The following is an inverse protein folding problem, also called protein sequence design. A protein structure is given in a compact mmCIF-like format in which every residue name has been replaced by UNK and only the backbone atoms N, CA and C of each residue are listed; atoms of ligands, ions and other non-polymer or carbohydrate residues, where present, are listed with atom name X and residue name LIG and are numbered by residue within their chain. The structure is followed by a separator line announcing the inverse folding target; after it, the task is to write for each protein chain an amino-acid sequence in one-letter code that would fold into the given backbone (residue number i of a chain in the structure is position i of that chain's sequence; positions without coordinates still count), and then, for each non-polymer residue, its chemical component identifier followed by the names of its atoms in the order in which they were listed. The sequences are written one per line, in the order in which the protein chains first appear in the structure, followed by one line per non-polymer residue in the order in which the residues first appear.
data_IF_168923774979
#
_entry.id   IF_168923774979
#
_cell.length_a   1.000
_cell.length_b   1.000
_cell.length_c   1.000
_cell.angle_alpha   90.00
_cell.angle_beta   90.00
_cell.angle_gamma   90.00
#
_symmetry.space_group_name_H-M   'P 1'
#
loop_
_entity.id
_entity.type
_entity.pdbx_description
1 polymer ?
#
# COMPACT_ATOMS: atom_id res chain seq x y z
N UNK A 1 -107.54 -29.04 30.96
CA UNK A 1 -106.49 -29.99 30.50
C UNK A 1 -105.22 -29.64 30.70
N UNK A 2 -104.74 -30.71 31.85
CA UNK A 2 -103.12 -30.76 32.81
C UNK A 2 -102.20 -30.65 31.72
N UNK A 3 -100.93 -30.05 32.13
CA UNK A 3 -99.67 -30.54 31.65
C UNK A 3 -99.16 -31.37 31.18
N UNK A 4 -99.45 -32.22 32.28
CA UNK A 4 -98.95 -33.62 32.02
C UNK A 4 -100.21 -34.43 30.86
N UNK A 5 -101.81 -34.20 30.56
CA UNK A 5 -102.14 -34.44 29.58
C UNK A 5 -101.58 -34.00 28.21
N UNK A 6 -101.09 -32.94 28.04
CA UNK A 6 -100.60 -31.96 26.90
C UNK A 6 -99.32 -32.83 26.54
N UNK A 7 -98.22 -33.00 27.80
CA UNK A 7 -96.78 -33.70 27.64
C UNK A 7 -97.52 -35.10 26.88
N UNK A 8 -98.35 -36.25 27.45
CA UNK A 8 -98.61 -37.49 27.42
C UNK A 8 -99.20 -37.43 25.71
N UNK A 9 -100.24 -36.91 25.53
CA UNK A 9 -100.60 -36.28 24.23
C UNK A 9 -98.95 -35.96 23.02
N UNK A 10 -98.39 -35.03 23.34
CA UNK A 10 -96.91 -35.25 22.44
C UNK A 10 -96.50 -36.41 22.75
N UNK A 11 -96.37 -37.09 23.62
CA UNK A 11 -95.33 -38.44 23.55
C UNK A 11 -96.27 -38.96 22.75
N UNK A 12 -97.27 -39.21 22.63
CA UNK A 12 -98.34 -40.60 21.89
C UNK A 12 -97.95 -39.84 20.33
N UNK A 13 -97.88 -38.36 20.22
CA UNK A 13 -97.98 -38.15 18.70
C UNK A 13 -96.41 -38.15 18.11
N UNK A 14 -95.31 -37.94 19.09
CA UNK A 14 -94.13 -38.50 18.50
C UNK A 14 -93.77 -40.20 18.35
N UNK A 15 -94.71 -40.84 19.48
CA UNK A 15 -94.46 -42.34 19.38
C UNK A 15 -95.12 -43.29 18.52
N UNK A 16 -96.62 -42.41 17.70
CA UNK A 16 -97.47 -42.94 16.63
C UNK A 16 -96.83 -42.32 15.19
N UNK A 17 -95.88 -41.42 15.30
CA UNK A 17 -95.25 -40.55 14.27
C UNK A 17 -93.69 -41.05 14.42
N UNK A 18 -93.01 -41.74 15.08
CA UNK A 18 -91.69 -41.66 15.34
C UNK A 18 -90.45 -42.10 14.34
N UNK A 19 -91.21 -42.71 13.25
CA UNK A 19 -90.23 -43.40 11.95
C UNK A 19 -89.97 -42.07 11.22
N UNK A 20 -91.27 -41.40 11.13
CA UNK A 20 -91.56 -40.32 10.62
C UNK A 20 -90.50 -39.46 10.57
N UNK A 21 -90.87 -39.05 11.98
CA UNK A 21 -90.30 -37.63 12.73
C UNK A 21 -88.67 -38.05 12.64
N UNK A 22 -88.21 -39.37 13.47
CA UNK A 22 -87.14 -39.68 12.78
C UNK A 22 -86.15 -39.29 11.48
N UNK A 23 -87.04 -39.75 10.74
CA UNK A 23 -86.42 -39.89 9.25
C UNK A 23 -86.53 -38.20 8.84
N UNK A 24 -87.61 -37.32 9.08
CA UNK A 24 -87.64 -35.86 9.61
C UNK A 24 -86.42 -35.14 9.40
N UNK A 25 -86.14 -35.16 10.93
CA UNK A 25 -85.21 -34.88 11.39
C UNK A 25 -83.77 -35.23 10.61
N UNK A 26 -83.12 -36.51 10.21
CA UNK A 26 -81.91 -36.90 10.01
C UNK A 26 -82.04 -36.45 8.86
N UNK A 27 -83.14 -36.19 8.02
CA UNK A 27 -83.05 -34.85 6.86
C UNK A 27 -82.42 -33.80 7.23
N UNK A 28 -83.11 -33.42 7.75
CA UNK A 28 -83.34 -31.71 7.74
C UNK A 28 -81.28 -32.02 8.84
N UNK A 29 -81.07 -32.98 9.62
CA UNK A 29 -79.53 -32.90 9.75
C UNK A 29 -78.61 -32.68 8.51
N UNK A 30 -79.24 -33.94 7.94
CA UNK A 30 -77.81 -33.98 6.33
C UNK A 30 -77.94 -32.35 5.39
N UNK A 31 -79.24 -31.76 5.67
CA UNK A 31 -79.54 -30.61 4.61
C UNK A 31 -78.69 -29.49 5.55
N UNK A 32 -78.75 -29.43 7.08
CA UNK A 32 -77.82 -28.76 7.78
C UNK A 32 -76.25 -28.77 7.55
N UNK A 33 -75.92 -29.71 7.53
CA UNK A 33 -74.53 -30.83 6.92
C UNK A 33 -73.93 -30.47 5.95
N UNK A 34 -75.29 -30.56 5.03
CA UNK A 34 -74.68 -30.25 3.62
C UNK A 34 -74.46 -28.96 3.45
N UNK A 35 -75.29 -27.78 3.81
CA UNK A 35 -75.34 -26.43 3.96
C UNK A 35 -74.03 -25.98 4.35
N UNK A 36 -73.76 -26.72 5.70
CA UNK A 36 -72.09 -26.46 6.23
C UNK A 36 -71.42 -26.46 5.46
N UNK A 37 -70.98 -27.91 4.81
CA UNK A 37 -70.44 -28.40 3.90
C UNK A 37 -69.99 -27.52 2.59
N UNK A 38 -70.84 -26.39 1.81
CA UNK A 38 -71.42 -25.78 1.17
C UNK A 38 -70.59 -24.47 1.01
N UNK A 39 -71.20 -24.20 3.06
CA UNK A 39 -70.47 -22.64 3.19
C UNK A 39 -69.11 -22.96 3.22
N UNK A 40 -68.74 -24.10 3.89
CA UNK A 40 -67.14 -24.31 4.09
C UNK A 40 -66.21 -24.48 3.15
N UNK A 41 -66.95 -24.88 1.82
CA UNK A 41 -66.47 -25.52 0.38
C UNK A 41 -66.54 -23.86 -0.37
N UNK A 42 -66.91 -23.15 -0.41
CA UNK A 42 -67.54 -21.74 -0.80
C UNK A 42 -66.23 -20.80 -0.06
N UNK A 43 -66.03 -21.01 1.18
CA UNK A 43 -65.48 -19.81 1.63
C UNK A 43 -63.57 -20.10 1.49
N UNK A 44 -63.28 -21.63 1.44
CA UNK A 44 -62.16 -22.01 0.73
C UNK A 44 -61.91 -21.77 -0.08
N UNK A 45 -62.95 -21.79 -1.57
CA UNK A 45 -62.87 -21.56 -2.67
C UNK A 45 -62.38 -19.77 -2.69
N UNK A 46 -63.25 -19.29 -2.07
CA UNK A 46 -62.55 -17.58 -1.97
C UNK A 46 -61.52 -16.93 -1.16
N UNK A 47 -61.07 -18.01 -0.31
CA UNK A 47 -59.55 -17.79 0.58
C UNK A 47 -58.67 -17.87 -0.77
N UNK A 48 -59.04 -19.14 -1.52
CA UNK A 48 -57.81 -19.72 -2.30
C UNK A 48 -57.15 -18.34 -3.33
N UNK A 49 -58.88 -17.81 -3.87
CA UNK A 49 -58.52 -16.84 -4.51
C UNK A 49 -58.07 -15.78 -4.63
N UNK A 50 -58.72 -14.88 -3.05
CA UNK A 50 -57.73 -13.87 -2.93
C UNK A 50 -56.66 -14.08 -2.41
N UNK A 51 -55.87 -15.06 -1.89
CA UNK A 51 -54.57 -15.14 -1.82
C UNK A 51 -53.99 -15.37 -2.85
N UNK A 52 -54.74 -16.10 -4.34
CA UNK A 52 -53.81 -15.97 -5.45
C UNK A 52 -53.63 -14.67 -6.20
N UNK A 53 -54.54 -14.02 -5.91
CA UNK A 53 -54.88 -11.92 -6.07
C UNK A 53 -53.75 -11.42 -5.60
N UNK A 54 -52.99 -11.50 -4.35
CA UNK A 54 -52.45 -10.85 -3.26
C UNK A 54 -50.94 -11.59 -4.01
N UNK A 55 -50.73 -12.76 -4.23
CA UNK A 55 -49.38 -13.22 -5.06
C UNK A 55 -49.36 -12.20 -6.27
N UNK A 56 -50.06 -12.50 -6.83
CA UNK A 56 -50.18 -11.76 -8.24
C UNK A 56 -49.58 -10.12 -8.31
N UNK A 57 -49.88 -9.59 -7.47
CA UNK A 57 -49.77 -7.75 -6.78
C UNK A 57 -48.21 -8.17 -6.38
N UNK A 58 -47.95 -9.06 -5.75
CA UNK A 58 -46.41 -9.20 -4.94
C UNK A 58 -45.50 -9.64 -6.22
N UNK A 59 -45.90 -10.69 -6.74
CA UNK A 59 -44.90 -11.33 -8.16
C UNK A 59 -45.04 -10.35 -8.96
N UNK A 60 -45.83 -9.29 -9.53
CA UNK A 60 -45.63 -8.45 -10.81
C UNK A 60 -45.36 -6.89 -10.14
N UNK A 61 -44.80 -7.46 -8.59
CA UNK A 61 -43.73 -5.70 -8.30
C UNK A 61 -45.06 -4.42 -8.04
N UNK A 62 -46.04 -4.65 -7.65
CA UNK A 62 -47.30 -3.78 -7.36
C UNK A 62 -47.40 -3.65 -5.48
N UNK A 63 -46.29 -3.66 -5.11
CA UNK A 63 -46.08 -4.01 -3.64
C UNK A 63 -46.95 -2.99 -3.10
N UNK A 64 -46.87 -1.64 -3.09
CA UNK A 64 -48.23 -0.50 -2.09
C UNK A 64 -49.43 -1.46 -2.46
N UNK A 65 -49.99 -1.80 -4.14
CA UNK A 65 -50.99 -2.29 -4.14
C UNK A 65 -51.66 -3.82 -2.97
N UNK A 66 -49.87 -4.35 -3.35
CA UNK A 66 -50.68 -5.51 -2.41
C UNK A 66 -50.41 -5.32 -0.69
N UNK A 67 -50.18 -4.64 -0.21
CA UNK A 67 -50.12 -4.17 1.32
C UNK A 67 -51.69 -3.60 1.29
N UNK A 68 -52.45 -2.28 0.75
CA UNK A 68 -53.26 -1.92 0.94
C UNK A 68 -54.30 -2.67 0.75
N UNK A 69 -54.87 -3.88 -0.19
CA UNK A 69 -54.93 -5.01 -0.79
C UNK A 69 -54.94 -6.26 0.58
N UNK A 70 -54.05 -6.37 1.15
CA UNK A 70 -53.93 -7.17 2.83
C UNK A 70 -54.11 -6.18 3.37
N UNK A 71 -54.41 -5.19 3.97
CA UNK A 71 -55.41 -4.31 4.62
C UNK A 71 -56.52 -4.12 4.71
N UNK A 72 -57.16 -4.36 3.50
CA UNK A 72 -58.37 -4.18 3.46
C UNK A 72 -59.14 -5.32 3.61
N UNK A 73 -58.49 -6.83 2.96
CA UNK A 73 -58.86 -7.90 3.39
C UNK A 73 -59.11 -7.64 5.27
N UNK A 74 -57.78 -7.39 5.63
CA UNK A 74 -57.87 -7.67 7.36
C UNK A 74 -58.99 -6.92 7.82
N UNK A 75 -60.04 -5.39 7.20
CA UNK A 75 -60.86 -5.49 7.99
C UNK A 75 -62.44 -6.18 7.23
N UNK A 76 -62.43 -6.77 6.38
CA UNK A 76 -63.58 -7.50 5.55
C UNK A 76 -63.60 -8.66 6.44
N UNK A 77 -62.51 -9.36 6.38
CA UNK A 77 -63.06 -10.75 6.48
C UNK A 77 -63.20 -10.77 8.27
N UNK A 78 -64.20 -12.26 9.15
CA UNK A 78 -63.67 -12.72 10.15
C UNK A 78 -62.22 -12.87 10.16
N UNK A 79 -62.13 -13.07 11.61
CA UNK A 79 -61.08 -13.52 12.11
C UNK A 79 -60.27 -15.10 11.75
N UNK A 80 -61.61 -16.06 12.06
CA UNK A 80 -61.35 -16.99 11.59
C UNK A 80 -60.88 -17.62 9.83
N UNK A 81 -61.43 -16.40 9.02
CA UNK A 81 -61.62 -16.06 7.57
C UNK A 81 -59.87 -15.96 7.09
N UNK A 82 -59.65 -15.01 8.21
CA UNK A 82 -58.20 -14.24 7.74
C UNK A 82 -56.76 -14.84 8.16
N UNK A 83 -57.03 -16.00 9.53
CA UNK A 83 -56.15 -17.21 10.01
C UNK A 83 -56.17 -17.78 8.45
N UNK A 84 -57.20 -18.67 8.04
CA UNK A 84 -57.54 -19.58 7.04
C UNK A 84 -56.28 -18.68 5.58
N UNK A 85 -56.35 -17.99 5.43
CA UNK A 85 -56.18 -17.32 4.43
C UNK A 85 -54.91 -16.86 4.52
N UNK A 86 -54.36 -16.05 5.72
CA UNK A 86 -52.89 -16.50 5.56
C UNK A 86 -52.23 -17.55 5.98
N UNK A 87 -52.76 -18.44 6.76
CA UNK A 87 -52.03 -19.45 6.55
C UNK A 87 -51.73 -20.18 4.62
N UNK A 88 -52.74 -19.97 3.97
CA UNK A 88 -52.54 -20.29 2.61
C UNK A 88 -51.66 -19.34 1.92
N UNK A 89 -51.84 -18.27 2.00
CA UNK A 89 -50.80 -16.79 1.72
C UNK A 89 -49.26 -17.21 2.19
N UNK A 90 -48.97 -18.11 3.41
CA UNK A 90 -47.46 -18.16 3.99
C UNK A 90 -46.93 -19.21 3.42
N UNK A 91 -47.90 -20.23 2.93
CA UNK A 91 -47.02 -21.47 1.70
C UNK A 91 -46.99 -21.25 0.42
N UNK A 92 -47.77 -20.29 -0.31
CA UNK A 92 -46.90 -19.79 -1.43
C UNK A 92 -46.04 -18.84 -1.04
N UNK A 93 -46.36 -17.68 -0.53
CA UNK A 93 -45.22 -16.67 0.42
C UNK A 93 -43.83 -17.37 0.56
N UNK A 94 -43.87 -18.26 1.37
CA UNK A 94 -42.49 -19.47 1.33
C UNK A 94 -42.07 -20.16 0.18
N UNK A 95 -42.78 -20.45 -0.88
CA UNK A 95 -41.91 -20.85 -2.55
C UNK A 95 -41.55 -19.93 -2.86
N UNK A 96 -42.06 -18.40 -3.20
CA UNK A 96 -42.13 -17.33 -4.07
C UNK A 96 -40.90 -16.45 -3.50
N UNK A 97 -40.32 -16.53 -2.13
CA UNK A 97 -39.34 -16.16 -1.37
C UNK A 97 -38.13 -17.21 -2.05
N UNK A 98 -38.22 -18.33 -1.79
CA UNK A 98 -37.14 -19.59 -1.97
C UNK A 98 -36.78 -19.18 -3.83
N UNK A 99 -38.16 -19.16 -4.13
CA UNK A 99 -37.91 -19.12 -5.82
C UNK A 99 -37.27 -17.40 -6.42
N UNK A 100 -37.11 -16.88 -5.43
CA UNK A 100 -37.14 -15.52 -5.88
C UNK A 100 -35.57 -15.44 -5.30
N UNK A 101 -34.86 -16.08 -4.32
CA UNK A 101 -34.15 -15.76 -4.10
C UNK A 101 -32.90 -16.47 -4.63
N UNK A 102 -33.33 -17.68 -5.36
CA UNK A 102 -32.93 -18.66 -6.45
C UNK A 102 -32.68 -17.51 -7.54
N UNK A 103 -33.56 -16.69 -8.50
CA UNK A 103 -33.49 -16.11 -9.42
C UNK A 103 -32.69 -15.02 -8.89
N UNK A 104 -32.60 -14.39 -7.84
CA UNK A 104 -31.72 -13.16 -7.46
C UNK A 104 -30.27 -13.89 -7.50
N UNK A 105 -29.68 -14.88 -6.94
CA UNK A 105 -28.41 -15.66 -7.03
C UNK A 105 -28.04 -15.90 -8.37
N UNK A 106 -29.10 -16.25 -8.81
CA UNK A 106 -28.47 -16.31 -10.47
C UNK A 106 -28.82 -15.60 -11.36
N UNK A 107 -28.87 -13.84 -10.67
CA UNK A 107 -29.05 -12.34 -11.40
C UNK A 107 -30.24 -12.62 -12.43
N UNK A 108 -31.21 -13.60 -12.17
CA UNK A 108 -32.59 -13.10 -13.40
C UNK A 108 -33.47 -12.16 -12.84
N UNK A 109 -33.08 -11.64 -11.57
CA UNK A 109 -33.73 -10.56 -11.27
C UNK A 109 -33.00 -9.29 -10.52
N UNK A 110 -33.40 -8.58 -10.19
CA UNK A 110 -32.28 -7.42 -9.52
C UNK A 110 -32.34 -7.18 -8.20
N UNK A 111 -31.57 -6.62 -7.39
CA UNK A 111 -31.75 -6.39 -6.16
C UNK A 111 -32.54 -5.69 -5.54
N UNK A 112 -33.39 -4.95 -6.19
CA UNK A 112 -34.00 -3.86 -6.08
C UNK A 112 -35.66 -5.02 -5.83
N UNK A 113 -35.86 -5.69 -6.65
CA UNK A 113 -36.89 -6.36 -7.02
C UNK A 113 -36.97 -7.27 -5.40
N UNK A 114 -35.38 -8.36 -5.17
CA UNK A 114 -35.36 -9.08 -4.51
C UNK A 114 -35.58 -8.15 -3.03
N UNK A 115 -35.09 -7.32 -2.67
CA UNK A 115 -35.52 -6.37 -1.44
C UNK A 115 -37.06 -5.84 -1.44
N UNK A 116 -37.28 -5.26 -2.70
CA UNK A 116 -39.12 -5.64 -2.37
C UNK A 116 -40.20 -6.23 -2.09
N UNK A 117 -39.60 -7.58 -2.25
CA UNK A 117 -40.08 -8.82 -1.80
C UNK A 117 -40.00 -8.70 -0.50
N UNK A 118 -38.72 -8.78 0.39
CA UNK A 118 -38.58 -8.88 1.46
C UNK A 118 -39.09 -7.97 2.36
N UNK A 119 -39.32 -6.40 1.81
CA UNK A 119 -39.98 -5.49 2.42
C UNK A 119 -41.42 -6.05 2.42
N UNK A 120 -41.95 -5.95 1.69
CA UNK A 120 -43.20 -6.48 1.27
C UNK A 120 -43.40 -7.60 2.59
N UNK A 121 -42.96 -8.70 2.41
CA UNK A 121 -43.20 -9.95 3.55
C UNK A 121 -43.17 -9.50 4.91
N UNK A 122 -42.05 -8.95 5.10
CA UNK A 122 -42.35 -8.31 7.01
C UNK A 122 -43.69 -7.66 6.82
N UNK A 123 -44.14 -6.51 6.40
CA UNK A 123 -44.99 -5.65 6.32
C UNK A 123 -46.28 -6.47 5.92
N UNK A 124 -46.46 -7.62 5.77
CA UNK A 124 -47.26 -8.78 6.25
C UNK A 124 -47.78 -9.35 7.45
N UNK A 125 -48.02 -8.36 8.63
CA UNK A 125 -48.28 -9.47 9.97
C UNK A 125 -48.65 -10.58 10.45
N UNK A 126 -49.24 -10.86 9.73
CA UNK A 126 -50.23 -12.44 9.72
C UNK A 126 -49.07 -13.43 9.18
N UNK A 127 -48.29 -13.12 8.50
CA UNK A 127 -48.20 -14.32 7.23
C UNK A 127 -46.54 -14.86 7.74
N UNK A 128 -46.95 -16.05 8.11
CA UNK A 128 -45.72 -17.14 9.06
C UNK A 128 -44.39 -17.40 7.57
N UNK A 129 -43.22 -17.30 7.50
CA UNK A 129 -41.88 -17.59 6.82
C UNK A 129 -41.22 -18.41 7.40
N UNK A 130 -40.82 -19.29 6.87
CA UNK A 130 -40.24 -20.90 7.00
C UNK A 130 -38.65 -20.38 6.85
N UNK A 131 -38.44 -19.54 8.04
CA UNK A 131 -36.73 -19.57 8.21
C UNK A 131 -35.86 -20.42 8.45
N UNK A 132 -35.93 -21.67 8.72
CA UNK A 132 -35.19 -22.32 8.29
C UNK A 132 -34.98 -22.78 6.38
N UNK A 133 -35.77 -22.73 5.87
CA UNK A 133 -35.78 -22.77 4.44
C UNK A 133 -34.44 -21.47 3.57
N UNK A 134 -34.43 -20.34 4.35
CA UNK A 134 -33.74 -19.60 4.27
C UNK A 134 -32.37 -19.57 4.68
N UNK A 135 -32.67 -19.90 5.97
CA UNK A 135 -31.20 -20.65 6.40
C UNK A 135 -30.56 -21.81 5.46
N UNK A 136 -31.10 -22.87 4.93
CA UNK A 136 -30.65 -23.51 3.94
C UNK A 136 -30.66 -23.08 2.65
N UNK A 137 -30.88 -22.18 2.36
CA UNK A 137 -30.60 -21.49 0.75
C UNK A 137 -29.35 -20.47 1.08
N UNK A 138 -28.91 -19.95 2.31
CA UNK A 138 -27.93 -18.86 2.71
C UNK A 138 -26.70 -20.11 2.87
N UNK A 139 -26.50 -20.84 3.44
CA UNK A 139 -25.76 -21.99 3.58
C UNK A 139 -25.48 -21.95 2.19
N UNK A 140 -26.15 -22.36 1.40
CA UNK A 140 -25.60 -23.00 0.04
C UNK A 140 -25.27 -21.97 -0.94
N UNK A 141 -25.40 -20.62 -0.64
CA UNK A 141 -25.08 -19.67 -0.68
C UNK A 141 -23.61 -19.46 -0.82
N UNK A 142 -23.32 -18.97 0.48
CA UNK A 142 -22.26 -19.13 1.35
C UNK A 142 -21.01 -20.52 0.29
N UNK A 143 -21.43 -22.05 0.05
CA UNK A 143 -20.82 -22.82 -0.64
C UNK A 143 -20.77 -22.57 -1.76
N UNK A 144 -21.65 -21.98 -2.45
CA UNK A 144 -21.04 -21.49 -4.12
C UNK A 144 -20.36 -20.51 -4.08
N UNK A 145 -20.24 -19.74 -3.28
CA UNK A 145 -19.29 -18.52 -2.79
C UNK A 145 -17.93 -19.10 -3.09
N UNK A 146 -17.72 -19.63 -1.88
CA UNK A 146 -16.70 -21.18 -1.51
C UNK A 146 -16.05 -21.94 -3.14
N UNK A 147 -16.92 -22.36 -3.69
CA UNK A 147 -16.83 -23.18 -5.04
C UNK A 147 -16.50 -21.76 -6.42
N UNK A 148 -16.45 -20.60 -6.15
CA UNK A 148 -16.22 -19.57 -6.93
C UNK A 148 -17.61 -19.75 -8.39
N UNK A 149 -19.06 -20.43 -7.93
CA UNK A 149 -19.76 -19.77 -8.93
C UNK A 149 -20.68 -18.73 -8.40
N UNK A 150 -20.28 -18.39 -7.54
CA UNK A 150 -21.05 -16.69 -7.31
C UNK A 150 -19.84 -15.77 -6.89
N UNK A 151 -20.39 -14.66 -7.06
CA UNK A 151 -19.43 -13.37 -7.14
C UNK A 151 -20.09 -13.06 -5.38
N UNK A 152 -18.34 -12.26 -4.68
CA UNK A 152 -19.19 -11.76 -3.50
C UNK A 152 -20.17 -11.13 -3.28
N UNK A 153 -19.94 -10.22 -4.37
CA UNK A 153 -21.42 -9.44 -4.42
C UNK A 153 -22.83 -9.47 -4.77
N UNK A 154 -23.03 -10.57 -5.02
CA UNK A 154 -24.07 -11.58 -4.97
C UNK A 154 -24.71 -12.16 -3.56
N UNK A 155 -23.64 -12.86 -3.22
CA UNK A 155 -23.30 -13.39 -2.10
C UNK A 155 -23.75 -12.48 -1.00
N UNK A 156 -23.25 -11.35 -0.78
CA UNK A 156 -23.21 -11.11 -0.04
C UNK A 156 -24.63 -10.11 0.33
N UNK A 157 -24.94 -9.51 -0.96
CA UNK A 157 -26.04 -8.93 -1.04
C UNK A 157 -27.17 -9.76 -0.77
N UNK A 158 -27.22 -10.99 -0.98
CA UNK A 158 -28.46 -12.02 -0.73
C UNK A 158 -28.71 -11.86 0.84
N UNK A 159 -27.17 -12.42 1.40
CA UNK A 159 -27.17 -12.94 2.88
C UNK A 159 -27.65 -11.64 3.36
N UNK A 160 -27.14 -10.26 3.20
CA UNK A 160 -27.58 -9.00 4.00
C UNK A 160 -29.30 -8.64 3.84
N UNK A 161 -29.74 -8.88 2.66
CA UNK A 161 -31.13 -8.81 2.20
C UNK A 161 -32.01 -9.78 2.86
N UNK A 162 -31.59 -11.32 3.17
CA UNK A 162 -32.18 -12.05 3.25
C UNK A 162 -32.07 -11.96 4.87
N UNK A 163 -31.34 -11.51 5.97
CA UNK A 163 -30.98 -11.34 7.24
C UNK A 163 -32.04 -10.12 7.27
N UNK A 164 -32.47 -9.63 6.44
CA UNK A 164 -33.68 -8.21 6.96
C UNK A 164 -35.08 -8.88 7.09
N UNK A 165 -34.96 -10.25 6.97
CA UNK A 165 -36.92 -10.85 7.02
C UNK A 165 -36.89 -11.04 8.67
N UNK A 166 -38.01 -10.43 9.34
CA UNK A 166 -38.39 -10.75 10.37
C UNK A 166 -38.36 -11.96 11.35
N UNK A 167 -37.54 -12.32 12.27
CA UNK A 167 -37.38 -13.18 13.02
C UNK A 167 -36.36 -13.40 12.82
N UNK A 168 -35.64 -13.58 11.71
CA UNK A 168 -34.25 -14.25 11.10
C UNK A 168 -33.32 -13.86 12.29
N UNK A 169 -33.05 -12.77 12.86
CA UNK A 169 -32.01 -12.12 13.86
C UNK A 169 -30.69 -13.01 13.35
N UNK A 170 -29.57 -13.14 13.97
CA UNK A 170 -27.95 -13.59 13.66
C UNK A 170 -28.01 -15.50 13.21
N UNK A 171 -29.05 -15.74 12.62
CA UNK A 171 -28.95 -17.36 12.05
C UNK A 171 -27.88 -16.76 10.87
N UNK A 172 -28.06 -16.10 10.04
CA UNK A 172 -26.87 -16.27 8.68
C UNK A 172 -25.46 -15.61 8.77
N UNK A 173 -25.57 -15.22 10.31
CA UNK A 173 -24.22 -14.78 10.72
C UNK A 173 -22.98 -15.31 10.18
N UNK A 174 -23.04 -16.79 10.41
CA UNK A 174 -22.02 -18.03 10.14
C UNK A 174 -21.61 -17.61 8.08
N UNK A 175 -22.74 -17.23 7.91
CA UNK A 175 -22.39 -17.70 6.81
C UNK A 175 -21.95 -16.48 5.79
N UNK A 176 -22.22 -15.15 6.48
CA UNK A 176 -21.60 -14.05 6.17
C UNK A 176 -20.21 -13.79 6.70
N UNK A 177 -20.05 -14.17 7.35
CA UNK A 177 -18.58 -14.25 8.23
C UNK A 177 -17.85 -15.11 7.39
N UNK A 178 -18.05 -16.41 7.02
CA UNK A 178 -17.54 -17.19 5.74
C UNK A 178 -17.24 -16.83 4.97
N UNK A 179 -18.13 -16.06 3.86
CA UNK A 179 -18.51 -15.52 3.18
C UNK A 179 -16.99 -14.27 3.07
N UNK A 180 -16.80 -13.69 4.04
CA UNK A 180 -16.16 -12.29 4.12
C UNK A 180 -14.62 -13.01 4.12
N UNK A 181 -14.60 -14.13 5.50
CA UNK A 181 -13.21 -14.20 5.55
C UNK A 181 -12.45 -14.97 4.29
N UNK A 182 -13.01 -15.71 3.40
CA UNK A 182 -12.78 -16.26 2.29
C UNK A 182 -12.57 -15.29 1.31
N UNK A 183 -13.43 -13.71 0.92
CA UNK A 183 -12.95 -12.71 0.18
C UNK A 183 -11.63 -12.19 1.11
N UNK A 184 -11.81 -12.24 2.02
CA UNK A 184 -10.58 -11.31 2.27
C UNK A 184 -9.27 -12.47 1.96
N UNK A 185 -9.09 -13.57 2.38
CA UNK A 185 -7.95 -14.25 2.11
C UNK A 185 -8.11 -14.49 1.06
N UNK A 186 -8.93 -14.95 0.27
CA UNK A 186 -8.72 -14.15 -1.65
C UNK A 186 -8.04 -12.93 -1.91
N UNK A 187 -8.25 -11.98 -1.36
CA UNK A 187 -7.32 -10.73 -1.03
C UNK A 187 -6.39 -10.51 -1.34
N UNK A 188 -5.79 -11.30 0.07
CA UNK A 188 -4.71 -11.10 0.18
C UNK A 188 -3.88 -12.24 -0.95
N UNK A 189 -4.35 -13.01 -1.30
CA UNK A 189 -3.04 -13.70 -2.68
C UNK A 189 -3.56 -12.63 -3.88
N UNK A 190 -4.56 -12.36 -4.12
CA UNK A 190 -4.69 -11.15 -4.99
C UNK A 190 -3.41 -9.98 -5.38
N UNK A 191 -3.04 -9.24 -3.75
CA UNK A 191 -2.14 -8.95 -3.55
C UNK A 191 -0.71 -9.40 -3.55
N UNK A 192 -0.68 -10.07 -3.09
CA UNK A 192 0.99 -11.27 -3.52
C UNK A 192 1.28 -11.56 -4.61
N UNK A 193 -0.09 -11.62 -5.55
CA UNK A 193 0.56 -11.71 -7.11
C UNK A 193 1.03 -10.55 -7.44
N UNK A 194 0.43 -9.36 -7.26
CA UNK A 194 0.99 -7.78 -7.66
C UNK A 194 2.20 -7.82 -7.32
N UNK A 195 2.72 -7.63 -5.60
CA UNK A 195 4.16 -7.95 -5.26
C UNK A 195 4.99 -8.54 -5.82
N UNK A 196 4.44 -9.95 -6.02
CA UNK A 196 5.49 -10.80 -6.93
C UNK A 196 5.92 -10.40 -8.26
N UNK A 197 4.50 -9.95 -9.10
CA UNK A 197 4.84 -9.38 -10.42
C UNK A 197 5.67 -8.52 -10.53
N UNK A 198 6.25 -7.05 -9.56
CA UNK A 198 6.50 -5.89 -9.23
C UNK A 198 8.00 -6.34 -8.32
N UNK A 199 8.61 -7.45 -8.17
CA UNK A 199 9.80 -7.91 -7.58
C UNK A 199 9.84 -7.88 -6.33
N UNK A 200 8.86 -7.38 -5.36
CA UNK A 200 8.69 -7.27 -4.12
C UNK A 200 8.22 -8.35 -3.40
N UNK A 201 9.26 -9.54 -3.87
CA UNK A 201 9.07 -10.58 -3.07
C UNK A 201 9.29 -10.98 -1.66
N UNK A 202 9.54 -9.91 -0.71
CA UNK A 202 9.61 -10.35 0.61
C UNK A 202 7.73 -9.88 1.16
N UNK A 203 7.54 -8.75 0.23
CA UNK A 203 6.10 -8.29 0.57
C UNK A 203 5.12 -9.23 0.25
N UNK A 204 5.56 -9.74 -0.88
CA UNK A 204 4.49 -10.79 -1.45
C UNK A 204 4.32 -12.57 -0.62
N UNK A 205 5.72 -12.50 -0.50
CA UNK A 205 5.53 -13.72 0.77
C UNK A 205 4.81 -13.29 1.96
N UNK A 206 5.16 -11.96 2.23
CA UNK A 206 3.52 -11.71 3.96
C UNK A 206 2.43 -12.06 3.48
N UNK A 207 2.43 -11.89 2.46
CA UNK A 207 0.87 -11.60 1.89
C UNK A 207 0.39 -13.02 1.62
N UNK A 208 1.14 -13.92 1.25
CA UNK A 208 0.69 -15.34 1.10
C UNK A 208 0.56 -15.65 2.05
N UNK A 209 1.52 -15.35 3.33
CA UNK A 209 1.48 -16.28 5.04
C UNK A 209 -0.35 -15.44 5.58
N UNK A 210 -0.90 -14.47 4.78
CA UNK A 210 -1.95 -14.19 5.69
C UNK A 210 -2.96 -14.96 4.78
N UNK A 211 -3.08 -15.61 3.39
CA UNK A 211 -3.62 -16.45 3.19
C UNK A 211 -4.22 -17.57 3.86
N UNK A 212 -5.51 -17.97 4.10
CA UNK A 212 -5.67 -18.91 5.42
C UNK A 212 -6.37 -19.93 4.70
N UNK A 213 -6.05 -21.03 5.43
CA UNK A 213 -6.14 -22.48 5.28
C UNK A 213 -7.94 -23.24 4.91
N UNK A 214 -8.75 -22.44 5.22
CA UNK A 214 -10.44 -22.45 4.97
C UNK A 214 -10.66 -22.24 3.72
N UNK A 215 -9.73 -21.44 3.39
CA UNK A 215 -10.04 -21.12 1.55
C UNK A 215 -8.78 -22.16 0.74
N UNK A 216 -8.86 -23.60 1.04
CA UNK A 216 -8.06 -24.42 0.86
C UNK A 216 -7.24 -24.58 -0.90
N UNK A 217 -7.74 -24.17 -2.22
CA UNK A 217 -7.42 -24.38 -3.27
C UNK A 217 -6.45 -22.71 -2.91
N UNK A 218 -6.94 -21.29 -2.62
CA UNK A 218 -6.19 -20.42 -2.78
C UNK A 218 -5.04 -19.95 -1.85
N UNK A 219 -5.50 -21.32 -0.46
CA UNK A 219 -4.10 -21.51 0.31
C UNK A 219 -2.86 -22.28 -0.30
N UNK A 220 -3.64 -23.71 -1.02
CA UNK A 220 -2.42 -24.36 -1.92
C UNK A 220 -1.65 -23.51 -2.81
N UNK A 221 -2.07 -22.91 -3.31
CA UNK A 221 -1.64 -21.56 -4.60
C UNK A 221 -0.62 -21.07 -3.76
N UNK A 222 -1.23 -20.42 -3.03
CA UNK A 222 -0.30 -19.36 -1.54
C UNK A 222 1.00 -19.99 -1.54
N UNK A 223 0.83 -21.40 -1.08
CA UNK A 223 2.08 -21.80 -0.49
C UNK A 223 2.89 -22.43 -1.79
N UNK A 224 2.31 -22.60 -3.11
CA UNK A 224 2.91 -22.77 -4.16
C UNK A 224 3.93 -21.93 -4.72
N UNK A 225 3.43 -20.48 -4.51
CA UNK A 225 3.94 -19.35 -5.01
C UNK A 225 4.81 -18.88 -4.07
N UNK A 226 4.21 -19.26 -2.85
CA UNK A 226 5.82 -18.38 -1.71
C UNK A 226 6.85 -18.98 -2.39
N UNK A 227 7.23 -20.28 -2.22
CA UNK A 227 8.05 -21.53 -2.59
C UNK A 227 8.80 -21.01 -3.78
N UNK A 228 8.24 -20.42 -4.87
CA UNK A 228 8.58 -19.88 -5.76
C UNK A 228 9.47 -18.41 -5.66
N UNK A 229 8.47 -17.72 -4.85
CA UNK A 229 8.97 -16.32 -4.55
C UNK A 229 10.33 -16.48 -3.83
N UNK A 230 10.37 -17.42 -2.58
CA UNK A 230 11.77 -17.58 -2.20
C UNK A 230 12.84 -18.14 -3.15
N UNK A 231 12.28 -18.61 -3.77
CA UNK A 231 13.88 -19.23 -5.15
C UNK A 231 13.99 -18.09 -5.84
N UNK A 232 12.95 -17.17 -6.42
CA UNK A 232 13.65 -16.00 -7.38
C UNK A 232 14.07 -14.70 -6.48
N UNK A 233 13.78 -14.40 -5.16
CA UNK A 233 14.15 -13.77 -4.61
C UNK A 233 15.94 -13.34 -4.17
N UNK A 234 16.18 -14.56 -4.17
CA UNK A 234 17.50 -14.98 -3.50
C UNK A 234 18.47 -14.09 -4.31
N UNK A 235 18.94 -14.69 -5.72
CA UNK A 235 19.95 -13.73 -6.58
C UNK A 235 19.55 -12.39 -6.74
N UNK A 236 17.98 -12.04 -6.85
CA UNK A 236 17.46 -10.66 -6.61
C UNK A 236 18.00 -9.60 -5.96
N UNK A 237 17.34 -9.89 -4.55
CA UNK A 237 17.80 -9.38 -3.31
C UNK A 237 19.25 -9.25 -2.79
N UNK A 238 20.34 -10.41 -3.41
CA UNK A 238 21.75 -10.22 -3.58
C UNK A 238 22.37 -9.22 -4.51
N UNK A 239 21.55 -8.95 -5.84
CA UNK A 239 22.17 -8.10 -6.44
C UNK A 239 21.91 -6.77 -6.36
N UNK A 240 20.10 -6.73 -5.60
CA UNK A 240 20.20 -5.39 -4.98
C UNK A 240 20.91 -4.78 -3.95
N UNK A 241 21.11 -5.81 -3.20
CA UNK A 241 22.63 -5.59 -1.86
C UNK A 241 23.91 -4.75 -2.23
N UNK A 242 24.54 -5.37 -3.12
CA UNK A 242 25.38 -5.35 -3.95
C UNK A 242 25.20 -4.14 -4.15
N UNK A 243 24.02 -3.62 -5.18
CA UNK A 243 24.33 -2.25 -5.40
C UNK A 243 24.21 -1.29 -5.13
N UNK A 244 23.19 -1.33 -3.95
CA UNK A 244 22.90 -0.48 -2.60
C UNK A 244 24.41 -0.34 -1.52
N UNK A 245 24.97 -1.53 -1.58
CA UNK A 245 26.41 -1.43 -1.02
C UNK A 245 27.35 -0.62 -1.99
N UNK A 246 27.72 -0.85 -3.16
CA UNK A 246 28.42 0.08 -4.26
C UNK A 246 28.23 1.51 -4.11
N UNK A 247 26.90 1.87 -4.22
CA UNK A 247 26.70 3.39 -4.09
C UNK A 247 26.07 4.01 -2.48
N UNK A 248 26.97 3.44 -1.94
CA UNK A 248 27.30 3.40 0.21
C UNK A 248 26.08 3.67 0.62
N UNK A 249 25.15 2.96 0.25
CA UNK A 249 23.74 2.83 1.18
C UNK A 249 23.82 1.34 1.84
N UNK A 250 24.23 1.57 2.83
CA UNK A 250 24.86 -0.03 3.42
C UNK A 250 23.87 -0.13 4.45
N UNK A 251 23.14 0.50 4.77
CA UNK A 251 21.41 0.28 5.75
C UNK A 251 21.23 -0.41 4.56
N UNK A 252 20.49 0.04 3.55
CA UNK A 252 19.30 -0.53 2.29
C UNK A 252 20.22 -1.70 2.08
N UNK A 253 21.29 -2.08 2.07
CA UNK A 253 22.28 -3.34 1.35
C UNK A 253 22.23 -4.10 2.40
N UNK A 254 21.97 -4.29 3.98
CA UNK A 254 21.51 -4.88 4.85
C UNK A 254 20.25 -5.02 4.52
N UNK A 255 19.51 -4.17 4.67
CA UNK A 255 17.55 -4.63 4.65
C UNK A 255 17.05 -5.54 3.95
N UNK A 256 18.33 -5.80 2.23
CA UNK A 256 18.20 -6.88 1.32
C UNK A 256 18.27 -8.14 1.88
N UNK A 257 19.65 -8.09 2.35
CA UNK A 257 20.06 -9.41 3.48
C UNK A 257 19.07 -9.91 4.33
N UNK A 258 18.78 -8.56 4.74
CA UNK A 258 17.83 -9.32 5.76
C UNK A 258 16.40 -9.98 5.48
N UNK A 259 16.14 -9.24 4.16
CA UNK A 259 14.71 -10.31 3.40
C UNK A 259 15.16 -11.67 3.51
N UNK A 260 16.27 -11.97 2.83
CA UNK A 260 16.52 -13.46 2.48
C UNK A 260 17.24 -14.44 4.22
N UNK A 261 17.42 -13.43 4.97
CA UNK A 261 18.10 -14.50 6.36
C UNK A 261 16.57 -15.30 6.81
N UNK A 262 15.58 -15.17 6.99
CA UNK A 262 14.33 -15.73 7.47
C UNK A 262 14.29 -17.14 6.63
N UNK A 263 14.33 -17.09 6.07
CA UNK A 263 14.43 -18.69 4.72
C UNK A 263 15.68 -19.02 4.35
N UNK A 264 17.17 -18.69 4.14
CA UNK A 264 18.72 -19.19 4.14
C UNK A 264 19.89 -19.27 5.02
N UNK A 265 19.07 -19.58 6.77
CA UNK A 265 19.58 -19.35 7.67
C UNK A 265 21.10 -19.52 7.83
N UNK A 266 21.54 -20.72 7.04
CA UNK A 266 23.08 -21.39 6.83
C UNK A 266 23.62 -21.18 5.65
N UNK A 267 23.01 -19.91 5.26
CA UNK A 267 24.37 -19.64 3.54
C UNK A 267 25.40 -18.88 4.03
N UNK A 268 26.15 -19.37 4.26
CA UNK A 268 27.49 -18.67 4.13
C UNK A 268 27.95 -17.55 3.07
N UNK A 269 27.34 -17.50 2.12
CA UNK A 269 27.26 -16.76 1.23
C UNK A 269 26.68 -15.36 1.87
N UNK A 270 25.67 -15.80 2.00
CA UNK A 270 24.66 -13.73 3.01
C UNK A 270 25.80 -13.87 4.48
N UNK A 271 26.01 -15.06 5.10
CA UNK A 271 26.72 -14.44 5.96
C UNK A 271 27.93 -13.28 6.04
N UNK A 272 28.64 -13.64 4.73
CA UNK A 272 29.72 -12.89 4.00
C UNK A 272 29.63 -11.92 3.65
N UNK A 273 28.57 -11.41 3.29
CA UNK A 273 27.57 -10.24 2.22
C UNK A 273 27.32 -9.71 3.77
N UNK A 274 26.95 -10.35 4.37
CA UNK A 274 26.05 -9.28 6.12
C UNK A 274 27.39 -8.43 7.06
N UNK A 275 28.24 -9.51 6.92
CA UNK A 275 29.89 -8.82 7.73
C UNK A 275 30.44 -7.86 6.85
N UNK A 276 30.67 -8.07 5.27
CA UNK A 276 31.09 -7.26 4.57
C UNK A 276 30.37 -5.77 4.72
N UNK A 277 29.21 -5.50 4.54
CA UNK A 277 28.40 -3.98 4.63
C UNK A 277 28.23 -4.00 5.84
N UNK A 278 28.13 -4.81 7.27
CA UNK A 278 27.96 -4.04 8.61
C UNK A 278 29.77 -3.33 8.79
N UNK A 279 30.35 -4.08 8.43
CA UNK A 279 32.06 -2.95 8.20
C UNK A 279 31.86 -2.07 7.41
N UNK A 280 31.29 -2.02 6.21
CA UNK A 280 31.24 -1.25 5.13
C UNK A 280 30.52 0.32 6.18
N UNK A 281 29.19 -0.02 6.60
CA UNK A 281 28.31 0.59 7.53
C UNK A 281 29.20 1.29 8.64
N UNK A 282 29.91 0.43 9.32
CA UNK A 282 30.75 0.85 10.33
C UNK A 282 31.64 1.72 10.08
N UNK A 283 32.64 1.16 8.82
CA UNK A 283 33.63 2.41 8.51
C UNK A 283 33.49 3.72 7.73
N UNK A 284 32.35 3.41 6.93
CA UNK A 284 31.84 4.91 5.49
C UNK A 284 31.25 5.50 6.44
N UNK A 285 29.94 5.31 7.15
CA UNK A 285 29.15 6.10 8.09
C UNK A 285 29.79 7.38 8.74
N UNK A 286 29.89 8.73 8.72
CA UNK A 286 29.95 9.49 9.46
C UNK A 286 28.11 10.17 9.69
N UNK A 287 28.54 10.74 11.24
CA UNK A 287 27.25 11.45 11.65
C UNK A 287 27.56 13.05 11.72
N UNK A 288 26.71 13.95 11.93
CA UNK A 288 27.20 15.33 12.03
C UNK A 288 27.80 15.35 12.84
N UNK A 289 27.69 14.81 14.00
CA UNK A 289 28.58 14.83 15.17
C UNK A 289 30.02 14.20 14.91
N UNK A 290 30.48 13.60 14.14
CA UNK A 290 31.74 13.16 13.67
C UNK A 290 32.47 13.87 12.80
N UNK A 291 31.92 14.46 11.80
CA UNK A 291 32.20 15.69 11.07
C UNK A 291 32.65 16.90 11.83
N UNK A 292 31.61 17.58 13.30
CA UNK A 292 31.65 18.59 13.63
C UNK A 292 32.83 18.27 14.29
N UNK A 293 33.08 17.03 15.29
CA UNK A 293 34.23 16.63 16.06
C UNK A 293 35.80 16.19 15.09
N UNK A 294 35.78 16.59 13.90
CA UNK A 294 36.91 16.17 13.00
C UNK A 294 37.24 17.58 12.78
N UNK A 295 36.26 18.43 12.23
CA UNK A 295 36.52 19.77 11.77
C UNK A 295 37.05 20.90 13.19
N UNK A 296 36.73 20.64 13.94
CA UNK A 296 37.46 21.11 15.51
C UNK A 296 38.51 20.57 15.53
N UNK A 297 38.46 19.30 15.62
CA UNK A 297 40.01 18.69 15.84
C UNK A 297 40.91 18.81 14.91
N UNK A 298 40.62 19.19 13.75
CA UNK A 298 41.56 19.58 12.92
C UNK A 298 41.98 21.51 12.33
N UNK A 299 40.86 22.43 12.83
CA UNK A 299 40.63 23.52 13.42
C UNK A 299 42.00 23.78 14.35
N UNK A 300 41.41 23.27 15.46
CA UNK A 300 41.63 23.58 16.93
C UNK A 300 40.80 24.71 17.37
N UNK A 301 39.57 25.04 17.21
CA UNK A 301 38.30 25.44 17.35
C UNK A 301 37.64 24.65 18.32
N UNK A 302 36.97 25.27 19.26
CA UNK A 302 36.11 24.57 19.85
C UNK A 302 34.87 24.30 19.07
N UNK A 303 33.74 23.73 19.89
CA UNK A 303 32.67 22.84 18.75
C UNK A 303 31.38 23.71 19.05
N UNK A 304 31.67 24.72 19.72
CA UNK A 304 30.24 25.41 20.39
C UNK A 304 30.09 26.31 19.15
N UNK A 305 28.46 26.29 18.73
CA UNK A 305 28.24 27.10 17.69
C UNK A 305 28.25 26.51 15.98
N UNK A 306 28.90 25.40 16.02
CA UNK A 306 29.75 24.45 14.80
C UNK A 306 28.18 23.78 14.99
N UNK A 307 28.07 23.97 13.98
CA UNK A 307 26.66 23.29 13.29
C UNK A 307 27.16 22.93 11.34
N UNK A 308 26.32 21.26 11.09
CA UNK A 308 26.56 21.30 9.97
C UNK A 308 25.31 20.30 8.66
N UNK A 309 24.67 20.29 7.91
CA UNK A 309 24.01 19.88 6.81
C UNK A 309 25.23 18.93 6.13
N UNK A 310 24.83 17.59 5.75
CA UNK A 310 25.60 16.68 5.25
C UNK A 310 24.62 15.65 4.40
N UNK A 311 25.37 15.58 3.13
CA UNK A 311 24.81 14.71 1.91
C UNK A 311 25.58 13.91 1.58
N UNK A 312 25.55 12.42 1.92
CA UNK A 312 26.14 11.55 1.19
C UNK A 312 26.40 11.30 -0.83
N UNK A 313 28.11 11.29 -1.21
CA UNK A 313 27.94 11.08 -2.38
C UNK A 313 28.92 10.13 -2.87
N UNK A 314 29.20 9.41 -4.15
CA UNK A 314 30.41 8.78 -4.64
C UNK A 314 30.91 9.45 -5.59
N UNK A 315 32.71 9.09 -5.22
CA UNK A 315 33.47 10.22 -6.68
C UNK A 315 34.15 9.37 -6.58
N UNK A 316 34.37 8.86 -7.73
CA UNK A 316 35.77 8.03 -8.35
C UNK A 316 35.88 6.28 -7.25
N UNK A 317 34.27 6.39 -7.41
CA UNK A 317 34.07 4.52 -6.30
C UNK A 317 34.28 4.97 -4.82
N UNK A 318 34.83 6.11 -4.41
CA UNK A 318 35.16 6.49 -3.30
C UNK A 318 33.42 6.88 -2.08
N UNK A 319 33.14 6.81 -0.96
CA UNK A 319 32.41 7.71 -0.21
C UNK A 319 32.62 8.71 0.02
N UNK A 320 32.00 10.03 -0.20
CA UNK A 320 31.89 11.53 0.48
C UNK A 320 30.98 12.09 1.11
N UNK A 321 31.09 12.79 2.41
CA UNK A 321 30.03 13.77 2.69
C UNK A 321 30.47 14.84 2.28
N UNK A 322 29.29 15.60 1.16
CA UNK A 322 29.07 16.52 1.17
C UNK A 322 28.32 17.61 1.85
N UNK A 323 28.99 18.75 2.84
CA UNK A 323 28.98 19.13 4.10
C UNK A 323 29.03 20.63 3.84
N UNK A 324 27.86 21.68 4.25
CA UNK A 324 28.21 23.34 4.65
C UNK A 324 28.44 23.16 6.03
N UNK A 325 29.08 23.74 6.53
CA UNK A 325 29.20 24.31 8.01
C UNK A 325 28.98 25.60 8.47
N UNK A 326 28.60 25.38 9.26
CA UNK A 326 28.07 26.57 9.89
C UNK A 326 28.87 27.28 11.35
N UNK A 327 28.86 28.31 11.68
CA UNK A 327 29.59 29.00 12.66
C UNK A 327 28.38 29.81 13.15
N UNK A 328 27.31 30.02 14.29
CA UNK A 328 26.57 30.67 14.72
C UNK A 328 25.75 30.83 13.62
N UNK A 329 25.22 29.77 12.51
CA UNK A 329 24.08 30.35 11.69
C UNK A 329 24.39 30.56 10.78
N UNK A 330 26.07 31.30 10.38
CA UNK A 330 27.46 31.58 9.21
C UNK A 330 27.60 30.51 8.18
N UNK A 331 27.52 30.28 7.09
CA UNK A 331 28.09 29.58 6.42
C UNK A 331 29.33 30.02 6.61
N UNK A 332 30.16 29.13 6.63
CA UNK A 332 32.00 29.63 6.64
C UNK A 332 32.54 28.36 5.81
N UNK A 333 31.72 27.30 5.37
CA UNK A 333 32.51 26.52 4.33
C UNK A 333 32.14 25.37 3.47
N UNK A 334 32.56 25.09 2.61
CA UNK A 334 31.49 23.74 1.75
C UNK A 334 32.53 23.18 1.49
N UNK A 335 32.78 21.31 2.22
CA UNK A 335 33.65 20.73 2.36
C UNK A 335 33.06 19.43 1.63
N UNK A 336 34.20 18.81 1.47
CA UNK A 336 34.08 17.42 0.86
C UNK A 336 34.72 16.73 2.15
N UNK A 337 34.32 15.36 2.84
CA UNK A 337 34.70 14.70 3.97
C UNK A 337 34.85 13.17 3.18
N UNK A 338 36.09 12.99 3.00
CA UNK A 338 36.10 11.42 2.27
C UNK A 338 35.90 10.53 3.40
N UNK A 339 34.93 9.53 3.23
CA UNK A 339 34.57 8.51 4.65
C UNK A 339 35.65 7.98 4.97
N UNK A 340 36.45 7.18 4.23
CA UNK A 340 37.53 6.16 4.74
C UNK A 340 38.57 6.76 5.61
N UNK A 341 39.65 7.90 4.81
CA UNK A 341 40.56 8.46 4.97
C UNK A 341 40.32 9.67 6.45
N UNK A 342 38.98 10.16 6.48
CA UNK A 342 38.46 11.72 7.19
C UNK A 342 39.27 12.78 7.18
N UNK A 343 40.36 12.38 5.54
CA UNK A 343 40.12 13.98 4.93
C UNK A 343 39.15 15.34 4.74
N UNK A 344 39.55 16.08 5.11
CA UNK A 344 38.71 17.68 4.55
C UNK A 344 38.98 18.08 3.26
N UNK A 345 38.32 18.41 2.38
CA UNK A 345 38.38 18.81 1.19
C UNK A 345 37.54 20.74 1.07
N UNK A 346 38.14 21.55 1.62
CA UNK A 346 37.57 22.85 1.62
C UNK A 346 36.92 23.07 0.09
N UNK A 347 36.06 23.51 0.13
CA UNK A 347 35.60 24.58 -1.64
C UNK A 347 36.75 25.15 -2.05
N UNK A 348 37.10 25.69 -3.17
CA UNK A 348 37.80 26.61 -3.78
C UNK A 348 37.29 26.47 -4.64
N UNK A 349 36.88 27.35 -5.65
CA UNK A 349 36.63 27.52 -6.80
C UNK A 349 37.22 29.13 -7.19
N UNK A 350 36.83 29.78 -8.68
CA UNK A 350 37.12 31.07 -9.18
C UNK A 350 36.66 31.91 -8.74
N UNK A 351 35.60 31.91 -7.72
CA UNK A 351 34.47 33.30 -7.40
C UNK A 351 34.47 33.15 -5.73
N UNK A 352 34.89 31.90 -5.09
CA UNK A 352 34.72 31.92 -3.99
C UNK A 352 35.72 31.09 -3.33
N UNK A 353 36.39 31.08 -2.20
CA UNK A 353 37.70 31.27 -1.63
C UNK A 353 36.84 31.29 0.17
N UNK A 354 36.63 29.89 1.04
CA UNK A 354 36.17 29.93 2.40
C UNK A 354 37.34 30.38 3.33
N UNK A 355 38.72 30.58 2.57
CA UNK A 355 39.89 30.39 3.54
C UNK A 355 39.91 29.42 4.71
N UNK A 356 39.23 28.02 4.97
CA UNK A 356 39.74 27.79 5.64
C UNK A 356 41.07 26.46 6.44
N UNK A 357 41.12 26.64 7.76
CA UNK A 357 42.45 26.54 8.31
C UNK A 357 42.58 24.84 8.06
N UNK A 358 41.17 24.35 8.17
CA UNK A 358 41.38 22.49 8.75
C UNK A 358 40.98 21.83 7.55
N UNK A 359 41.69 22.43 6.33
CA UNK A 359 41.37 21.18 5.17
C UNK A 359 42.65 20.44 4.67
N UNK A 360 42.62 19.54 4.26
CA UNK A 360 43.70 18.92 4.07
C UNK A 360 44.06 18.86 2.31
N UNK A 361 43.39 19.77 1.77
CA UNK A 361 43.52 19.92 0.33
C UNK A 361 42.20 20.87 -0.15
N UNK A 362 41.75 20.62 -1.38
CA UNK A 362 40.98 21.87 -2.15
C UNK A 362 39.89 20.92 -2.97
N UNK A 363 38.85 21.04 -3.32
CA UNK A 363 37.89 20.81 -4.31
C UNK A 363 37.25 21.80 -4.70
N UNK A 364 36.42 21.76 -6.07
CA UNK A 364 35.73 22.52 -6.88
C UNK A 364 34.80 21.67 -7.52
N UNK A 365 33.28 22.09 -7.82
CA UNK A 365 32.38 21.49 -9.05
C UNK A 365 33.02 22.65 -10.51
N UNK A 366 32.99 21.47 -11.29
CA UNK A 366 33.61 21.83 -12.94
C UNK A 366 31.87 22.53 -13.63
N UNK A 367 32.10 23.18 -14.70
CA UNK A 367 30.82 23.78 -15.09
C UNK A 367 30.23 22.10 -15.87
N UNK A 368 30.35 21.13 -16.03
CA UNK A 368 30.03 19.85 -16.36
C UNK A 368 29.51 19.42 -15.10
N UNK A 369 29.34 19.58 -13.97
CA UNK A 369 29.11 19.25 -12.78
C UNK A 369 29.58 18.64 -12.05
N UNK A 370 31.12 18.06 -12.60
CA UNK A 370 31.91 17.27 -12.03
C UNK A 370 32.94 17.74 -10.56
N UNK A 371 33.05 16.90 -9.54
CA UNK A 371 34.01 17.44 -8.92
C UNK A 371 35.51 16.89 -9.15
N UNK A 372 36.11 18.40 -8.95
CA UNK A 372 37.71 18.19 -9.29
C UNK A 372 38.41 18.57 -8.12
N UNK A 373 39.66 17.69 -7.76
CA UNK A 373 40.48 18.10 -6.21
C UNK A 373 41.57 18.70 -6.92
N UNK A 374 42.20 19.56 -6.17
CA UNK A 374 43.11 20.57 -6.63
C UNK A 374 44.26 19.80 -6.00
N UNK A 375 44.98 19.46 -6.97
CA UNK A 375 47.16 19.55 -6.16
C UNK A 375 47.42 20.13 -5.40
N UNK A 376 48.21 19.06 -4.38
CA UNK A 376 49.19 19.86 -3.39
C UNK A 376 50.16 21.02 -4.23
N UNK A 377 50.70 22.45 -3.32
CA UNK A 377 51.51 23.08 -3.65
C UNK A 377 53.12 22.25 -4.11
N UNK A 378 53.04 21.32 -3.68
CA UNK A 378 54.20 20.40 -3.74
C UNK A 378 54.16 19.59 -5.07
N UNK A 379 52.94 18.87 -5.35
CA UNK A 379 52.87 18.52 -6.80
C UNK A 379 52.70 19.13 -7.66
N UNK A 380 52.24 21.03 -7.86
CA UNK A 380 52.23 21.63 -8.43
C UNK A 380 53.79 22.24 -9.19
N UNK A 381 54.44 22.23 -7.49
CA UNK A 381 56.03 22.49 -8.10
C UNK A 381 56.78 20.84 -8.69
N UNK A 382 56.19 19.86 -8.50
CA UNK A 382 56.48 18.60 -9.50
C UNK A 382 56.27 18.76 -11.01
N UNK A 383 54.96 19.63 -11.55
CA UNK A 383 54.39 19.96 -12.49
C UNK A 383 55.06 20.75 -13.09
N UNK A 384 55.72 21.50 -12.37
CA UNK A 384 56.70 22.76 -12.94
C UNK A 384 57.97 22.16 -13.83
N UNK A 385 58.75 21.38 -12.58
CA UNK A 385 60.03 20.60 -12.48
C UNK A 385 60.01 19.21 -13.96
N UNK A 386 58.83 18.75 -13.98
CA UNK A 386 58.58 17.80 -15.03
C UNK A 386 58.69 18.91 -16.93
N UNK A 387 57.93 19.76 -16.58
CA UNK A 387 57.90 20.96 -17.77
C UNK A 387 59.21 21.13 -18.15
N UNK A 388 59.86 21.84 -16.88
CA UNK A 388 61.52 22.60 -17.40
C UNK A 388 62.19 21.19 -17.77
N UNK A 389 61.77 19.83 -17.80
CA UNK A 389 62.98 18.79 -17.89
C UNK A 389 62.89 18.35 -19.11
N UNK A 390 61.47 18.41 -19.82
CA UNK A 390 60.71 18.01 -20.92
C UNK A 390 61.45 19.26 -22.10
N UNK A 391 61.38 20.42 -21.60
CA UNK A 391 62.07 21.53 -22.61
C UNK A 391 63.52 21.68 -22.09
N UNK A 392 64.07 21.12 -21.57
CA UNK A 392 65.91 21.33 -21.30
C UNK A 392 65.49 22.92 -20.81
N UNK A 393 64.81 22.91 -20.03
CA UNK A 393 64.83 24.53 -19.08
C UNK A 393 65.78 24.32 -18.20
N UNK A 394 66.87 25.00 -18.32
CA UNK A 394 67.98 25.14 -16.83
C UNK A 394 67.44 26.32 -16.03
N UNK A 395 67.59 25.81 -14.38
CA UNK A 395 67.22 26.57 -13.61
C UNK A 395 68.02 26.43 -12.20
N UNK A 396 68.38 26.85 -10.95
CA UNK A 396 69.14 26.71 -9.89
C UNK A 396 68.02 26.37 -8.80
N UNK A 397 67.01 26.94 -8.52
CA UNK A 397 65.70 26.78 -7.56
C UNK A 397 64.31 26.94 -8.01
N UNK A 398 63.13 26.30 -7.38
CA UNK A 398 61.94 26.80 -7.75
C UNK A 398 61.73 26.96 -6.35
N UNK A 399 61.05 28.10 -6.07
CA UNK A 399 60.33 27.99 -4.48
C UNK A 399 58.41 28.78 -4.78
N UNK A 400 57.61 28.10 -4.35
CA UNK A 400 56.18 28.09 -4.06
C UNK A 400 56.29 29.11 -3.29
N UNK A 401 55.71 30.08 -4.13
CA UNK A 401 55.24 31.25 -3.32
C UNK A 401 53.85 32.27 -3.11
N UNK A 402 53.64 33.23 -2.13
CA UNK A 402 52.44 33.89 -2.05
C UNK A 402 52.44 34.70 -3.46
N UNK A 403 50.73 35.05 -3.56
CA UNK A 403 50.63 35.91 -4.76
C UNK A 403 51.43 37.30 -4.46
N UNK A 404 51.25 37.41 -3.41
CA UNK A 404 51.78 39.25 -3.07
C UNK A 404 53.23 39.34 -3.30
N UNK A 405 54.32 37.73 -2.80
CA UNK A 405 55.41 37.86 -3.12
C UNK A 405 56.10 37.46 -4.62
N UNK A 406 55.04 36.58 -5.11
CA UNK A 406 54.96 37.18 -6.66
C UNK A 406 55.21 37.79 -7.74
N UNK A 407 54.11 38.90 -6.92
CA UNK A 407 53.91 39.99 -8.15
C UNK A 407 54.86 41.31 -8.09
N UNK A 408 55.84 40.99 -7.07
CA UNK A 408 57.02 41.85 -6.80
C UNK A 408 58.22 41.67 -8.08
N UNK A 409 57.78 40.56 -8.82
CA UNK A 409 58.33 40.19 -10.00
C UNK A 409 58.00 39.97 -10.70
N UNK A 410 56.81 40.53 -11.36
CA UNK A 410 55.50 40.63 -12.22
C UNK A 410 55.79 42.12 -12.77
N UNK A 411 56.43 42.30 -13.99
CA UNK A 411 56.22 43.83 -14.65
C UNK A 411 54.71 44.00 -15.08
N UNK A 412 53.85 42.83 -15.62
CA UNK A 412 52.48 43.07 -16.31
C UNK A 412 51.34 42.56 -15.33
N UNK A 413 51.39 42.93 -14.43
CA UNK A 413 50.22 42.29 -13.24
C UNK A 413 49.13 42.49 -14.23
N UNK A 414 48.55 43.74 -14.53
CA UNK A 414 46.89 43.73 -15.51
C UNK A 414 46.75 42.61 -16.24
N UNK A 415 47.61 42.23 -16.92
CA UNK A 415 47.75 41.48 -18.00
C UNK A 415 47.57 40.48 -17.65
N UNK A 416 48.01 39.72 -16.18
CA UNK A 416 48.10 38.62 -15.43
C UNK A 416 46.53 38.29 -15.08
N UNK A 417 46.68 39.79 -14.45
CA UNK A 417 45.26 39.32 -13.86
C UNK A 417 43.87 39.29 -14.95
N UNK A 418 44.07 39.94 -16.59
CA UNK A 418 43.04 39.56 -17.30
C UNK A 418 43.30 38.21 -17.03
N UNK A 419 44.56 38.07 -17.76
CA UNK A 419 44.34 36.21 -18.12
C UNK A 419 43.81 34.99 -16.89
N UNK A 420 44.29 35.57 -15.93
CA UNK A 420 43.55 34.80 -14.54
C UNK A 420 41.86 34.74 -14.23
N UNK A 421 41.39 36.04 -14.65
CA UNK A 421 40.33 36.68 -14.33
C UNK A 421 38.89 35.82 -13.74
N UNK A 422 39.21 34.46 -15.05
CA UNK A 422 37.91 33.44 -14.58
C UNK A 422 38.35 32.84 -13.44
N UNK A 423 39.70 32.97 -12.77
CA UNK A 423 40.10 31.73 -12.10
C UNK A 423 41.12 32.20 -10.81
N UNK A 424 40.89 33.66 -10.75
CA UNK A 424 41.56 34.06 -9.88
C UNK A 424 42.58 33.39 -8.54
N UNK A 425 41.74 32.53 -7.94
CA UNK A 425 42.16 31.77 -6.66
C UNK A 425 42.50 30.32 -6.71
N UNK A 426 42.23 29.91 -8.18
CA UNK A 426 42.86 28.36 -8.19
C UNK A 426 44.19 28.53 -8.47
N UNK A 427 45.32 28.96 -8.40
CA UNK A 427 47.00 29.13 -8.66
C UNK A 427 47.65 29.51 -8.05
N UNK A 428 48.79 28.14 -7.69
CA UNK A 428 49.52 28.70 -7.29
C UNK A 428 50.97 29.07 -7.97
N UNK A 429 51.57 30.15 -7.23
CA UNK A 429 52.89 30.63 -7.88
C UNK A 429 53.87 30.59 -7.34
N UNK A 430 55.26 30.04 -8.40
CA UNK A 430 56.74 29.78 -8.48
C UNK A 430 57.36 30.74 -8.61
N UNK A 431 58.59 30.82 -7.84
CA UNK A 431 59.91 31.94 -7.80
C UNK A 431 60.70 31.00 -8.48
N UNK A 432 61.47 31.25 -9.69
CA UNK A 432 62.23 30.43 -10.29
C UNK A 432 63.36 31.59 -10.57
N UNK A 433 64.77 30.77 -9.87
CA UNK A 433 65.88 31.62 -9.70
C UNK A 433 66.92 30.85 -10.95
N UNK A 434 67.65 31.84 -11.81
CA UNK A 434 68.76 31.43 -13.14
C UNK A 434 69.57 31.54 -12.56
N UNK A 435 70.33 31.98 -11.52
CA UNK A 435 71.77 32.43 -11.10
C UNK A 435 71.61 33.69 -10.11
N UNK A 436 72.67 34.07 -9.54
CA UNK A 436 72.90 35.35 -8.84
C UNK A 436 72.56 36.39 -9.16
N UNK A 437 72.94 36.59 -10.92
CA UNK A 437 72.59 37.47 -11.18
C UNK A 437 71.30 37.99 -12.57
N UNK A 438 70.62 36.93 -12.47
CA UNK A 438 69.88 36.70 -13.32
C UNK A 438 68.49 36.98 -12.74
N UNK A 439 67.34 37.86 -13.41
CA UNK A 439 65.81 38.09 -12.45
C UNK A 439 65.30 36.45 -12.70
N UNK A 440 64.59 36.83 -11.66
CA UNK A 440 64.14 35.90 -11.15
C UNK A 440 62.80 35.79 -11.90
N UNK A 441 61.78 34.55 -12.52
CA UNK A 441 60.91 34.54 -13.56
C UNK A 441 59.70 34.04 -12.40
N UNK A 442 58.51 34.28 -12.82
CA UNK A 442 57.86 33.47 -12.08
C UNK A 442 56.18 33.25 -13.33
N UNK A 443 56.23 31.98 -12.57
CA UNK A 443 55.44 30.68 -13.10
C UNK A 443 53.76 30.58 -12.30
N UNK A 444 52.90 30.76 -13.02
CA UNK A 444 52.18 30.26 -12.32
C UNK A 444 50.87 28.68 -12.97
N UNK A 445 51.15 28.00 -11.79
CA UNK A 445 50.03 26.53 -12.32
C UNK A 445 48.69 26.42 -11.71
N UNK A 446 47.99 26.75 -12.61
CA UNK A 446 46.94 25.55 -11.98
C UNK A 446 46.32 24.71 -11.04
N UNK A 447 46.03 24.79 -10.17
CA UNK A 447 45.66 23.06 -9.04
C UNK A 447 44.73 22.37 -9.54
N UNK A 448 43.89 22.62 -10.48
CA UNK A 448 43.42 21.88 -10.83
C UNK A 448 43.29 21.00 -12.61
N UNK A 449 43.81 22.03 -13.27
CA UNK A 449 43.71 21.51 -14.75
C UNK A 449 45.55 21.24 -14.70
N UNK A 450 46.05 21.93 -13.92
CA UNK A 450 47.68 21.73 -14.26
C UNK A 450 48.07 22.33 -15.09
N UNK A 451 47.73 23.15 -15.65
CA UNK A 451 47.98 24.25 -16.74
C UNK A 451 49.25 25.26 -16.22
N UNK A 452 50.48 25.68 -16.64
CA UNK A 452 51.48 26.69 -16.34
C UNK A 452 51.65 27.43 -17.25
N UNK A 453 51.36 28.94 -17.03
CA UNK A 453 51.74 30.29 -17.45
C UNK A 453 53.34 30.37 -16.84
N UNK A 454 53.92 31.11 -17.80
CA UNK A 454 55.41 31.46 -17.74
C UNK A 454 55.40 33.37 -17.46
N UNK A 455 55.52 34.03 -16.71
CA UNK A 455 55.58 35.56 -16.73
C UNK A 455 56.86 36.20 -17.43
N UNK A 456 56.71 36.31 -18.78
CA UNK A 456 58.95 37.04 -19.06
C UNK A 456 58.19 38.31 -19.50
N UNK A 457 59.60 39.38 -19.10
CA UNK A 457 59.49 40.62 -19.35
C UNK A 457 58.75 41.19 -20.17
N UNK A 458 57.99 41.01 -20.96
CA UNK A 458 56.97 41.42 -22.44
C UNK A 458 55.53 40.66 -22.82
N UNK A 459 55.76 39.47 -21.89
CA UNK A 459 54.69 38.26 -22.49
C UNK A 459 54.11 37.72 -21.57
N UNK A 460 53.14 36.99 -21.31
CA UNK A 460 52.45 35.71 -20.59
C UNK A 460 52.12 35.03 -21.61
N UNK A 461 52.37 33.62 -21.77
CA UNK A 461 52.51 32.33 -22.54
C UNK A 461 52.14 31.46 -22.13
N UNK A 462 50.94 30.06 -22.28
CA UNK A 462 51.09 29.01 -21.92
C UNK A 462 52.11 28.37 -22.14
N UNK A 463 52.81 27.63 -21.10
CA UNK A 463 54.64 26.97 -21.03
C UNK A 463 54.58 25.56 -21.36
#
# INVERSE_FOLDING_TARGET
MGLKERFEKIVDLIDSHRKTIVTASLSILGLIFLMIIFFVSSDEFSVSKESSILLKHIESRKYGVALNYYEDLEKEFSPSKMERFDKNVSKKINKLMISSGDKFINTQITKEHYIGLISTVNALRGIDVDLKKIVDQASRVSEMYKSENLSYDIAMSYINTASSLDGMGNDLDVYKQNITVLYDSRKMFEAAEEDKNIKKYHEAIKSYDKVLEEDKKYYDLAQNAKKECIGLMYDYYIEQADEANELGNYEEALQYIGYLKPYYQEDEKLLDLESKYQKNLSLYTLTPNDIINLIAKKSGKDKEGLTVTSFQQMIGGSKYYYVEVFEYEELIDEILVDAKSRNIYSYKGSNKDYNSTYSDGYFRVSKDSEIQFAISSNQAQTVLENKFKDKDYQYKNISMVSKDKAYKYIEDKEGLDSLLEKDKDVYYYALVGKGIFKKKEVYVINMYNKKVYSTSEYEIKGY
#
